data_IF_593502291159
#
_entry.id   IF_593502291159
#
_cell.length_a   1.000
_cell.length_b   1.000
_cell.length_c   1.000
_cell.angle_alpha   90.00
_cell.angle_beta   90.00
_cell.angle_gamma   90.00
#
_symmetry.space_group_name_H-M   'P 1'
#
loop_
_entity.id
_entity.type
_entity.pdbx_description
1 polymer ?
#
# COMPACT_ATOMS: atom_id res chain seq x y z
N UNK A 1 -14.15 17.48 1.03
CA UNK A 1 -12.79 17.34 1.57
C UNK A 1 -11.69 16.53 0.45
N UNK A 2 -10.91 16.76 0.23
CA UNK A 2 -9.87 16.10 -0.35
C UNK A 2 -8.71 15.76 0.30
N UNK A 3 -8.36 14.33 0.08
CA UNK A 3 -7.42 13.16 0.37
C UNK A 3 -5.88 12.94 -0.25
N UNK A 4 -4.74 13.15 -0.11
CA UNK A 4 -3.74 12.84 -0.77
C UNK A 4 -2.95 11.61 0.33
N UNK A 5 -2.47 10.57 -0.42
CA UNK A 5 -1.62 9.60 -0.22
C UNK A 5 -0.51 9.33 -0.72
N UNK A 6 0.68 8.97 -0.04
CA UNK A 6 1.81 8.88 -1.08
C UNK A 6 2.32 7.52 -0.52
N UNK A 7 3.41 6.81 -0.77
CA UNK A 7 4.04 5.95 -0.35
C UNK A 7 5.76 6.91 0.10
N UNK A 8 6.13 6.36 1.41
CA UNK A 8 7.22 6.71 1.63
C UNK A 8 8.79 5.61 2.19
N UNK A 9 9.69 5.37 1.17
CA UNK A 9 10.33 4.26 0.97
C UNK A 9 11.17 3.98 0.14
N UNK A 10 11.66 2.55 0.24
CA UNK A 10 11.66 2.23 -1.36
C UNK A 10 10.18 0.84 -1.53
N UNK A 11 9.76 0.81 -2.86
CA UNK A 11 8.55 0.28 -2.95
C UNK A 11 9.09 -1.29 -3.70
N UNK A 12 10.23 -1.43 -3.61
CA UNK A 12 11.09 -2.57 -4.47
C UNK A 12 11.05 -3.74 -3.36
N UNK A 13 10.48 -4.83 -3.54
CA UNK A 13 10.77 -5.69 -2.36
C UNK A 13 10.22 -5.23 -1.01
N UNK A 14 9.81 -4.42 -0.42
CA UNK A 14 9.63 -3.83 0.90
C UNK A 14 9.60 -4.77 2.02
N UNK A 15 10.06 -5.13 2.80
CA UNK A 15 9.54 -5.79 4.26
C UNK A 15 8.84 -4.16 4.87
N UNK A 16 9.17 -3.10 4.79
CA UNK A 16 8.60 -2.51 6.06
C UNK A 16 7.78 -1.17 4.65
N UNK A 17 6.48 -0.67 4.75
CA UNK A 17 6.40 0.52 3.48
C UNK A 17 5.89 1.99 4.65
N UNK A 18 6.26 2.74 4.40
CA UNK A 18 5.52 4.03 5.21
C UNK A 18 4.56 4.61 4.19
N UNK A 19 3.63 5.10 5.00
CA UNK A 19 2.58 5.61 4.08
C UNK A 19 2.68 7.33 4.77
N UNK A 20 2.52 8.13 3.93
CA UNK A 20 2.09 9.37 5.04
C UNK A 20 0.70 9.73 3.67
N UNK A 21 0.54 10.87 4.43
CA UNK A 21 -0.87 11.26 3.60
C UNK A 21 -1.44 12.86 4.07
N UNK A 22 -2.11 13.88 3.63
CA UNK A 22 -2.88 14.78 3.78
C UNK A 22 -4.48 14.82 4.04
N UNK A 23 -4.96 15.80 4.54
CA UNK A 23 -6.01 15.64 4.49
C UNK A 23 -6.80 17.19 4.25
N UNK A 24 -7.51 17.49 3.20
CA UNK A 24 -7.45 19.00 3.32
C UNK A 24 -9.50 19.67 3.42
N UNK A 25 -9.80 20.27 3.52
CA UNK A 25 -11.38 21.05 3.19
C UNK A 25 -10.77 21.68 2.21
N UNK A 26 -12.30 21.90 1.10
CA UNK A 26 -12.26 22.13 -0.05
C UNK A 26 -12.55 23.46 -0.06
N UNK A 27 -12.46 24.07 0.96
CA UNK A 27 -12.85 25.87 1.15
C UNK A 27 -11.25 26.23 1.69
N UNK A 28 -9.97 25.40 1.92
CA UNK A 28 -9.32 26.07 1.50
C UNK A 28 -8.50 26.18 2.87
N UNK A 29 -8.37 24.88 4.22
CA UNK A 29 -7.64 24.49 5.17
C UNK A 29 -7.24 23.35 5.83
N UNK A 30 -6.10 22.97 6.49
CA UNK A 30 -5.89 21.56 6.92
C UNK A 30 -7.16 21.30 7.60
N UNK A 31 -7.14 19.86 7.62
CA UNK A 31 -8.46 19.16 8.29
C UNK A 31 -7.69 18.67 9.67
N UNK A 32 -7.15 19.18 10.25
CA UNK A 32 -6.36 19.32 12.00
C UNK A 32 -7.39 18.54 12.72
N UNK A 33 -6.33 17.58 13.53
CA UNK A 33 -6.81 16.65 14.47
C UNK A 33 -8.40 16.56 14.33
N UNK A 34 -8.30 15.75 13.44
CA UNK A 34 -9.12 15.09 12.53
C UNK A 34 -9.37 13.50 12.91
N UNK A 35 -10.12 12.45 13.05
CA UNK A 35 -10.20 11.57 13.35
C UNK A 35 -10.16 10.52 12.21
N UNK A 36 -9.38 9.58 11.52
CA UNK A 36 -9.75 8.80 10.56
C UNK A 36 -9.17 7.68 10.37
N UNK A 37 -9.75 6.67 9.86
CA UNK A 37 -10.02 5.18 9.83
C UNK A 37 -8.69 4.95 8.23
N UNK A 38 -7.78 4.77 8.39
CA UNK A 38 -6.79 4.08 7.67
C UNK A 38 -6.75 2.74 7.42
N UNK A 39 -7.29 1.84 5.92
CA UNK A 39 -7.69 0.58 5.93
C UNK A 39 -6.34 0.40 4.66
N UNK A 40 -5.50 -0.48 5.36
CA UNK A 40 -4.52 -0.98 4.31
C UNK A 40 -4.55 -2.58 4.46
N UNK A 41 -4.46 -3.28 2.69
CA UNK A 41 -4.36 -4.23 2.36
C UNK A 41 -2.88 -4.83 1.72
N UNK A 42 -2.75 -6.11 1.88
CA UNK A 42 -1.50 -6.10 0.98
C UNK A 42 -1.99 -7.55 0.17
N UNK A 43 -1.37 -7.41 -1.07
CA UNK A 43 -2.05 -8.14 -2.17
C UNK A 43 -1.25 -8.63 -2.86
N UNK A 44 -0.92 -9.97 -2.82
CA UNK A 44 0.28 -10.73 -3.83
C UNK A 44 -0.40 -10.55 -5.21
N UNK A 45 -0.15 -9.92 -5.86
CA UNK A 45 -0.40 -9.71 -7.62
C UNK A 45 0.65 -10.63 -8.07
N UNK A 46 0.22 -11.37 -9.16
CA UNK A 46 1.00 -11.90 -9.70
C UNK A 46 1.27 -11.10 -10.96
N UNK A 47 2.41 -11.09 -10.92
CA UNK A 47 3.73 -10.01 -12.04
C UNK A 47 2.95 -8.99 -12.52
N UNK A 48 3.47 -8.12 -13.42
CA UNK A 48 3.06 -6.54 -13.72
C UNK A 48 3.24 -6.91 -15.02
N UNK A 49 2.17 -6.63 -15.50
CA UNK A 49 1.49 -6.55 -16.42
C UNK A 49 1.84 -5.01 -17.73
N UNK A 50 2.13 -5.34 -18.96
CA UNK A 50 2.50 -4.22 -19.58
C UNK A 50 1.83 -4.49 -21.03
N UNK A 51 0.78 -3.57 -21.58
CA UNK A 51 0.14 -4.10 -22.76
C UNK A 51 0.45 -3.97 -23.79
N UNK A 52 2.16 -2.99 -24.45
CA UNK A 52 3.14 -3.22 -24.88
C UNK A 52 3.81 -4.83 -25.33
N UNK A 53 3.49 -5.68 -24.12
CA UNK A 53 4.42 -7.08 -23.60
C UNK A 53 4.06 -7.94 -23.39
N UNK A 54 2.45 -8.34 -24.41
CA UNK A 54 1.16 -8.96 -23.39
C UNK A 54 2.25 -10.92 -23.86
N UNK A 55 3.39 -10.93 -24.36
CA UNK A 55 3.96 -12.09 -24.40
C UNK A 55 4.81 -12.38 -23.17
N UNK A 56 4.95 -11.33 -22.50
CA UNK A 56 6.01 -11.44 -21.17
C UNK A 56 5.57 -11.49 -19.63
N UNK A 57 5.17 -12.25 -18.97
CA UNK A 57 5.13 -12.32 -17.83
C UNK A 57 5.85 -11.40 -16.57
N UNK A 58 6.02 -10.21 -16.05
CA UNK A 58 7.02 -9.81 -15.14
C UNK A 58 6.32 -10.21 -13.52
N UNK A 59 7.20 -11.59 -13.37
CA UNK A 59 6.85 -11.92 -12.56
C UNK A 59 7.58 -11.99 -10.76
N UNK A 60 7.37 -12.40 -10.15
CA UNK A 60 8.81 -12.31 -8.98
C UNK A 60 9.15 -13.85 -8.94
N UNK A 61 9.82 -14.25 -9.57
CA UNK A 61 10.40 -15.45 -9.50
C UNK A 61 9.71 -16.82 -9.22
N UNK A 62 9.59 -18.18 -8.48
CA UNK A 62 8.71 -19.18 -8.23
C UNK A 62 7.67 -18.86 -7.17
N UNK A 63 6.96 -18.17 -7.20
CA UNK A 63 6.06 -17.95 -6.30
C UNK A 63 5.14 -19.49 -6.36
N UNK A 64 5.06 -20.26 -5.18
CA UNK A 64 4.26 -21.75 -5.44
C UNK A 64 2.85 -21.05 -5.34
N UNK A 65 2.52 -21.36 -6.75
CA UNK A 65 1.20 -20.92 -7.26
C UNK A 65 0.16 -21.89 -7.56
N UNK A 66 0.11 -22.59 -5.94
CA UNK A 66 -1.30 -22.98 -5.48
C UNK A 66 -2.32 -22.27 -5.94
N UNK A 67 -3.15 -22.74 -7.11
CA UNK A 67 -4.28 -21.94 -7.21
C UNK A 67 -5.02 -21.18 -6.15
N UNK A 68 -4.60 -20.12 -5.63
CA UNK A 68 -5.38 -19.15 -5.06
C UNK A 68 -6.24 -19.10 -5.79
N UNK A 69 -7.64 -19.97 -5.64
CA UNK A 69 -9.07 -19.27 -6.09
C UNK A 69 -8.97 -17.93 -5.23
N UNK A 70 -9.71 -17.53 -5.83
CA UNK A 70 -10.58 -16.22 -5.66
C UNK A 70 -10.96 -15.99 -4.04
N UNK A 71 -10.19 -15.34 -3.26
CA UNK A 71 -10.93 -15.10 -1.89
C UNK A 71 -10.11 -15.13 -0.92
N UNK A 72 -8.55 -14.74 -0.99
CA UNK A 72 -8.10 -15.16 0.00
C UNK A 72 -8.60 -13.05 0.86
N UNK A 73 -9.30 -13.83 2.06
CA UNK A 73 -10.16 -12.94 2.92
C UNK A 73 -8.64 -12.37 3.79
N UNK A 74 -8.02 -11.75 3.39
CA UNK A 74 -6.92 -10.74 3.60
C UNK A 74 -7.07 -9.63 4.24
N UNK A 75 -8.06 -9.65 5.61
CA UNK A 75 -8.76 -8.70 6.44
C UNK A 75 -7.81 -7.30 6.20
N UNK A 76 -8.77 -6.23 6.17
CA UNK A 76 -7.72 -4.69 5.89
C UNK A 76 -7.45 -4.70 7.52
N UNK A 77 -6.20 -4.18 7.68
CA UNK A 77 -5.61 -3.44 8.68
C UNK A 77 -6.29 -2.12 9.03
N UNK A 78 -6.80 -2.07 9.91
CA UNK A 78 -7.80 -1.05 10.64
C UNK A 78 -6.61 -0.53 11.48
N UNK A 79 -6.10 1.08 11.18
CA UNK A 79 -5.36 1.85 11.85
C UNK A 79 -6.44 3.30 12.29
N UNK A 80 -6.51 3.34 13.53
CA UNK A 80 -6.96 5.10 13.75
C UNK A 80 -5.98 5.47 14.15
N UNK A 81 -6.13 6.64 13.22
CA UNK A 81 -4.87 7.62 13.25
C UNK A 81 -5.75 9.91 13.34
N UNK A 82 -4.80 10.09 14.22
CA UNK A 82 -5.64 11.45 14.49
C UNK A 82 -4.69 12.56 13.80
N UNK A 83 -5.41 13.37 12.77
CA UNK A 83 -4.55 13.78 11.84
C UNK A 83 -3.43 14.93 12.99
N UNK A 84 -2.92 15.55 12.33
CA UNK A 84 -1.82 16.67 13.43
C UNK A 84 -2.39 18.15 13.28
N UNK A 85 -1.89 18.89 13.56
CA UNK A 85 -2.47 20.22 13.12
C UNK A 85 -3.10 20.97 12.04
N UNK A 86 -1.87 20.43 11.18
CA UNK A 86 -2.09 20.73 9.72
C UNK A 86 -2.63 19.60 8.76
N UNK A 87 -3.17 18.96 8.93
CA UNK A 87 -3.60 17.77 8.60
C UNK A 87 -3.12 16.53 7.97
N UNK A 88 -1.77 16.12 8.55
CA UNK A 88 -1.09 15.55 7.63
C UNK A 88 -1.27 14.16 8.96
N UNK A 89 -0.55 12.92 8.28
CA UNK A 89 -0.63 11.73 8.91
C UNK A 89 0.55 10.77 8.15
N UNK A 90 1.24 10.27 9.23
CA UNK A 90 2.35 9.12 8.90
C UNK A 90 1.54 7.76 9.52
N UNK A 91 2.25 6.81 9.21
CA UNK A 91 1.90 5.16 9.16
C UNK A 91 3.04 4.49 8.64
N UNK A 92 3.30 3.50 9.33
CA UNK A 92 4.32 2.09 8.60
C UNK A 92 3.28 0.93 8.49
N UNK A 93 3.45 0.17 7.35
CA UNK A 93 3.25 -1.01 7.13
C UNK A 93 4.33 -2.02 7.21
N UNK A 94 4.05 -3.06 8.25
CA UNK A 94 4.98 -3.94 8.50
C UNK A 94 4.83 -5.51 7.90
N UNK A 95 3.87 -5.67 8.01
CA UNK A 95 3.44 -7.00 7.88
C UNK A 95 3.32 -7.30 5.71
N UNK A 96 4.33 -6.93 5.66
CA UNK A 96 5.08 -7.66 3.85
C UNK A 96 5.44 -8.55 3.52
N UNK A 97 4.89 -9.68 3.00
CA UNK A 97 5.91 -11.17 3.13
C UNK A 97 7.03 -10.30 2.36
N UNK A 98 8.52 -10.86 3.03
CA UNK A 98 9.50 -10.72 2.14
C UNK A 98 9.69 -11.75 0.52
N UNK A 99 9.71 -11.47 -0.43
CA UNK A 99 10.43 -11.83 -1.49
C UNK A 99 11.10 -12.93 -1.77
N UNK A 100 11.16 -13.82 -1.53
CA UNK A 100 12.42 -15.04 -1.72
C UNK A 100 13.29 -14.98 -3.09
N UNK A 101 13.78 -13.73 -4.00
CA UNK A 101 14.36 -13.81 -5.10
C UNK A 101 15.37 -12.73 -5.27
N UNK A 102 16.86 -13.85 -4.85
CA UNK A 102 17.91 -13.23 -5.04
C UNK A 102 17.83 -12.90 -6.51
N UNK A 103 18.33 -11.42 -7.25
CA UNK A 103 18.30 -10.90 -8.34
C UNK A 103 19.90 -11.77 -8.67
N UNK A 104 20.07 -12.49 -9.28
CA UNK A 104 21.97 -13.26 -10.11
C UNK A 104 21.77 -12.53 -11.49
#
# INVERSE_FOLDING_TARGET
MKAEIQTSGSNINPSKLGITGSVRYLSGGGAGKLPVLLRTRVTLESGAYFPDYSEFSFSNGKVNQEEISEESNTGFTKTQLTLDEKGFFESTVRSIPESDTTQK
#
